data_IF_720816075161
#
_entry.id   IF_720816075161
#
_cell.length_a   1.000
_cell.length_b   1.000
_cell.length_c   1.000
_cell.angle_alpha   90.00
_cell.angle_beta   90.00
_cell.angle_gamma   90.00
#
_symmetry.space_group_name_H-M   'P 1'
#
loop_
_entity.id
_entity.type
_entity.pdbx_description
1 polymer ?
#
# COMPACT_ATOMS: atom_id res chain seq x y z
N UNK A 1 -6.41 19.33 -10.93
CA UNK A 1 -5.17 19.43 -11.22
C UNK A 1 -4.21 19.95 -11.09
N UNK A 2 -4.19 20.67 -12.39
CA UNK A 2 -2.81 22.16 -12.98
C UNK A 2 -3.51 23.29 -11.92
N UNK A 3 -4.17 23.59 -11.08
CA UNK A 3 -4.33 24.67 -9.95
C UNK A 3 -3.49 24.09 -9.08
N UNK A 4 -3.70 22.88 -8.60
CA UNK A 4 -3.28 22.58 -7.12
C UNK A 4 -1.83 22.02 -7.66
N UNK A 5 -1.41 22.06 -8.64
CA UNK A 5 0.37 21.89 -9.09
C UNK A 5 0.94 23.00 -8.90
N UNK A 6 0.22 23.99 -9.22
CA UNK A 6 0.50 25.82 -9.46
C UNK A 6 0.54 26.20 -8.09
N UNK A 7 -0.28 25.77 -7.30
CA UNK A 7 -0.22 26.10 -5.81
C UNK A 7 0.81 25.75 -5.42
N UNK A 8 1.40 24.00 -5.33
CA UNK A 8 2.37 23.23 -4.95
C UNK A 8 3.93 23.83 -5.35
N UNK A 9 3.89 24.48 -6.84
CA UNK A 9 5.03 24.62 -7.43
C UNK A 9 5.32 26.54 -6.43
N UNK A 10 4.57 27.02 -6.40
CA UNK A 10 4.62 28.62 -5.87
C UNK A 10 4.80 28.36 -4.51
N UNK A 11 4.36 27.11 -3.33
CA UNK A 11 4.59 27.35 -2.37
C UNK A 11 5.84 26.94 -1.97
N UNK A 12 6.92 25.92 -2.88
CA UNK A 12 7.83 24.83 -2.52
C UNK A 12 9.28 25.41 -3.25
N UNK A 13 8.55 26.43 -4.39
CA UNK A 13 9.94 26.51 -5.09
C UNK A 13 10.65 27.96 -5.05
N UNK A 14 11.32 28.26 -4.32
CA UNK A 14 12.51 29.58 -3.85
C UNK A 14 11.95 30.53 -4.99
N UNK A 15 12.69 30.61 -5.80
CA UNK A 15 12.78 31.23 -7.06
C UNK A 15 12.18 30.85 -8.10
N UNK A 16 11.28 30.57 -7.91
CA UNK A 16 10.12 30.17 -9.22
C UNK A 16 10.65 29.53 -10.06
N UNK A 17 11.69 28.71 -10.24
CA UNK A 17 12.30 28.35 -11.67
C UNK A 17 12.89 27.06 -11.04
N UNK A 18 13.05 26.30 -12.54
CA UNK A 18 13.82 24.54 -11.69
C UNK A 18 14.75 24.72 -12.74
N UNK A 19 16.34 24.57 -12.69
CA UNK A 19 17.21 24.52 -14.27
C UNK A 19 17.12 25.39 -15.13
N UNK A 20 15.97 26.91 -14.66
CA UNK A 20 15.88 27.85 -15.69
C UNK A 20 14.56 27.62 -16.38
N UNK A 21 13.50 26.55 -15.89
CA UNK A 21 12.78 26.49 -16.47
C UNK A 21 11.47 27.12 -15.31
N UNK A 22 10.50 27.53 -16.03
CA UNK A 22 9.86 28.87 -15.39
C UNK A 22 8.43 27.75 -14.48
N UNK A 23 7.75 28.56 -13.53
CA UNK A 23 6.53 27.81 -13.28
C UNK A 23 5.42 27.98 -14.44
N UNK A 24 5.38 29.13 -15.56
CA UNK A 24 4.09 29.13 -16.25
C UNK A 24 4.67 27.77 -16.97
N UNK A 25 5.99 27.76 -17.51
CA UNK A 25 6.63 26.80 -18.70
C UNK A 25 6.16 25.05 -18.36
N UNK A 26 6.65 24.58 -16.45
CA UNK A 26 5.88 23.59 -15.88
C UNK A 26 4.49 23.66 -16.41
N UNK A 27 3.96 24.05 -15.45
CA UNK A 27 2.13 24.80 -16.16
C UNK A 27 1.98 23.64 -17.80
N UNK A 28 2.50 24.90 -18.46
CA UNK A 28 1.95 24.67 -20.18
C UNK A 28 2.51 22.90 -20.83
N UNK A 29 4.05 22.50 -19.94
CA UNK A 29 4.05 21.20 -20.53
C UNK A 29 3.60 19.97 -19.83
N UNK A 30 3.01 20.27 -18.41
CA UNK A 30 2.28 19.13 -17.43
C UNK A 30 0.53 19.25 -18.76
N UNK A 31 0.20 20.29 -18.54
CA UNK A 31 -1.35 20.81 -19.51
C UNK A 31 -0.94 19.67 -20.84
N UNK A 32 0.33 20.29 -21.60
CA UNK A 32 -0.45 19.32 -22.56
C UNK A 32 -0.62 17.91 -22.59
N UNK A 33 0.78 17.60 -21.81
CA UNK A 33 0.54 16.19 -21.49
C UNK A 33 -0.88 15.24 -20.86
N UNK A 34 -1.51 16.28 -20.18
CA UNK A 34 -2.77 15.98 -19.58
C UNK A 34 -3.70 15.81 -20.73
N UNK A 35 -3.93 17.24 -21.29
CA UNK A 35 -4.85 17.58 -22.39
C UNK A 35 -5.12 16.45 -23.87
N UNK A 36 -3.95 15.46 -23.92
CA UNK A 36 -3.33 14.58 -24.75
C UNK A 36 -3.42 13.29 -25.04
N UNK A 37 -4.14 12.97 -23.88
CA UNK A 37 -4.26 11.70 -23.51
C UNK A 37 -5.39 10.61 -24.93
N UNK A 38 -4.58 9.47 -25.20
CA UNK A 38 -5.36 8.86 -26.04
C UNK A 38 -5.56 7.69 -25.64
N UNK A 39 -6.25 6.64 -25.56
CA UNK A 39 -6.25 5.39 -25.49
C UNK A 39 -7.35 4.78 -26.61
N UNK A 40 -6.43 3.39 -26.91
CA UNK A 40 -6.90 2.68 -28.37
C UNK A 40 -7.38 1.14 -27.39
N UNK A 41 -9.23 1.68 -27.93
CA UNK A 41 -9.98 0.47 -27.28
C UNK A 41 -10.80 -0.09 -28.72
N UNK A 42 -11.01 -1.47 -29.13
CA UNK A 42 -11.43 -2.21 -29.55
C UNK A 42 -11.30 -1.03 -31.35
N UNK A 43 -10.23 -0.88 -31.35
CA UNK A 43 -9.28 0.12 -32.67
C UNK A 43 -10.24 1.17 -32.83
N UNK A 44 -10.51 1.62 -32.11
CA UNK A 44 -11.54 2.59 -32.01
C UNK A 44 -9.85 4.26 -30.66
N UNK A 45 -10.00 5.07 -31.18
CA UNK A 45 -8.89 6.39 -30.76
C UNK A 45 -9.83 7.06 -30.06
N UNK A 46 -9.74 7.29 -28.29
CA UNK A 46 -10.92 7.83 -27.84
C UNK A 46 -10.03 8.87 -26.93
N UNK A 47 -9.98 10.11 -26.49
CA UNK A 47 -9.35 10.68 -25.70
C UNK A 47 -9.89 11.10 -24.56
N UNK A 48 -9.02 10.73 -23.62
CA UNK A 48 -9.39 11.06 -22.38
C UNK A 48 -9.30 12.70 -21.67
N UNK A 49 -10.68 12.72 -21.30
CA UNK A 49 -10.98 14.72 -20.54
C UNK A 49 -11.02 14.87 -19.84
N UNK A 50 -10.80 13.49 -18.79
CA UNK A 50 -11.03 13.17 -17.18
C UNK A 50 -10.29 12.54 -16.64
N UNK A 51 -9.33 12.74 -15.71
CA UNK A 51 -8.19 11.70 -14.91
C UNK A 51 -7.67 11.71 -15.54
N UNK A 52 -6.38 10.75 -15.18
CA UNK A 52 -5.28 9.95 -16.25
C UNK A 52 -5.09 9.07 -16.18
N UNK A 53 -4.03 8.70 -17.59
CA UNK A 53 -3.48 7.08 -17.51
C UNK A 53 -2.91 6.69 -16.26
N UNK A 54 -3.56 5.66 -16.35
CA UNK A 54 -3.11 4.96 -14.97
C UNK A 54 -1.33 4.55 -15.29
N UNK A 55 -0.79 4.76 -13.68
CA UNK A 55 0.85 4.91 -13.14
C UNK A 55 1.83 5.38 -14.47
N UNK A 56 1.17 6.35 -15.28
CA UNK A 56 2.33 7.42 -15.88
C UNK A 56 3.51 7.83 -14.37
N UNK A 57 4.89 7.93 -14.24
CA UNK A 57 5.03 8.90 -13.60
C UNK A 57 4.91 10.07 -13.47
N UNK A 58 4.67 10.63 -14.33
CA UNK A 58 4.07 12.64 -14.04
C UNK A 58 2.40 12.17 -13.69
N UNK A 59 1.54 11.47 -13.98
CA UNK A 59 0.47 10.94 -13.04
C UNK A 59 0.84 10.95 -11.53
N UNK A 60 1.57 9.80 -11.30
CA UNK A 60 1.85 9.81 -10.04
C UNK A 60 2.38 10.75 -8.94
N UNK A 61 3.04 11.83 -9.53
CA UNK A 61 3.35 12.40 -9.34
C UNK A 61 2.16 13.74 -8.52
N UNK A 62 1.38 13.62 -9.72
CA UNK A 62 0.54 14.99 -9.33
C UNK A 62 -0.85 14.55 -8.90
N UNK A 63 -1.26 13.22 -8.60
CA UNK A 63 -2.04 12.21 -7.96
C UNK A 63 -1.21 13.03 -5.95
N UNK A 64 0.04 12.06 -5.79
CA UNK A 64 0.77 12.63 -4.69
C UNK A 64 0.62 13.89 -4.24
N UNK A 65 0.76 15.05 -5.38
CA UNK A 65 1.07 16.65 -4.79
C UNK A 65 -0.74 16.69 -4.80
N UNK A 66 -1.58 16.29 -5.23
CA UNK A 66 -3.40 16.50 -5.20
C UNK A 66 -3.25 15.70 -3.70
N UNK A 67 -3.26 14.73 -3.41
CA UNK A 67 -3.64 13.66 -2.19
C UNK A 67 -2.43 15.16 -0.94
N UNK A 68 -1.77 15.36 -0.80
CA UNK A 68 -0.90 15.81 -0.08
C UNK A 68 -1.98 17.16 0.60
N UNK A 69 -2.54 17.78 -0.37
CA UNK A 69 -3.49 19.34 -0.13
C UNK A 69 -4.72 17.94 0.44
N UNK A 70 -4.96 17.69 0.05
CA UNK A 70 -6.19 16.20 0.70
C UNK A 70 -6.16 16.43 1.49
N UNK A 71 -5.49 15.39 2.21
CA UNK A 71 -5.24 14.46 3.54
C UNK A 71 -4.46 15.82 4.53
N UNK A 72 -4.14 17.16 4.26
CA UNK A 72 -3.29 17.70 5.32
C UNK A 72 -3.90 17.85 6.75
N UNK A 73 -4.99 18.24 6.50
CA UNK A 73 -5.76 18.53 7.74
C UNK A 73 -6.16 17.21 8.38
N UNK A 74 -6.83 16.06 8.02
CA UNK A 74 -6.82 14.95 8.83
C UNK A 74 -5.29 14.76 8.70
N UNK A 75 -4.39 14.39 8.66
CA UNK A 75 -2.84 14.06 8.67
C UNK A 75 -2.26 14.62 9.93
N UNK A 76 -2.62 16.16 10.25
CA UNK A 76 -2.08 17.30 11.20
C UNK A 76 -3.12 16.75 12.71
N UNK A 77 -4.72 16.37 12.14
CA UNK A 77 -5.46 16.15 13.37
C UNK A 77 -5.05 14.27 13.85
N UNK A 78 -4.30 13.57 12.98
CA UNK A 78 -4.03 11.94 13.32
C UNK A 78 -2.83 12.10 14.08
N UNK A 79 -2.02 13.23 13.82
CA UNK A 79 0.00 12.96 14.28
C UNK A 79 -0.56 13.50 15.85
N UNK A 80 -1.52 14.77 15.69
CA UNK A 80 -1.10 15.04 17.26
C UNK A 80 -2.18 14.37 17.92
N UNK A 81 -2.65 13.72 18.03
CA UNK A 81 -3.45 12.39 18.64
C UNK A 81 -1.96 11.35 18.55
N UNK A 82 -1.37 11.40 18.02
CA UNK A 82 -0.30 10.10 17.74
C UNK A 82 -1.13 8.85 17.58
N UNK A 83 -1.76 9.47 16.05
CA UNK A 83 -2.93 8.14 15.60
C UNK A 83 -1.86 7.40 14.60
N UNK A 84 -2.13 6.50 13.97
CA UNK A 84 -1.57 5.77 13.40
C UNK A 84 -1.74 6.19 11.77
N UNK A 85 -1.25 6.72 10.76
CA UNK A 85 -1.37 7.36 9.63
C UNK A 85 -0.65 6.07 8.50
N UNK A 86 -0.75 5.58 7.48
CA UNK A 86 -0.45 4.66 6.14
C UNK A 86 -1.14 4.97 5.08
N UNK A 87 -0.55 5.68 4.18
CA UNK A 87 -1.03 5.60 2.32
C UNK A 87 -0.27 5.15 1.90
N UNK A 88 -1.05 4.50 0.69
CA UNK A 88 -0.27 3.40 -0.70
C UNK A 88 -0.87 4.67 -1.52
N UNK A 89 -0.85 4.38 -2.72
CA UNK A 89 -1.02 5.08 -3.92
C UNK A 89 -2.32 5.15 -3.68
N UNK A 90 -3.05 4.57 -3.66
CA UNK A 90 -4.49 4.13 -4.05
C UNK A 90 -5.44 3.93 -2.79
N UNK A 91 -4.54 3.60 -1.58
CA UNK A 91 -5.51 3.50 -0.14
C UNK A 91 -4.98 3.65 1.05
N UNK A 92 -5.46 4.47 1.51
CA UNK A 92 -5.29 5.08 3.05
C UNK A 92 -5.87 4.12 4.06
N UNK A 93 -4.62 4.07 5.22
CA UNK A 93 -5.49 3.25 6.23
C UNK A 93 -5.58 4.16 7.65
N UNK A 94 -5.59 4.63 8.66
CA UNK A 94 -5.75 5.11 9.64
C UNK A 94 -6.21 4.65 10.82
N UNK A 95 -6.27 4.87 12.22
CA UNK A 95 -6.49 4.82 13.50
C UNK A 95 -7.56 5.95 13.64
N UNK A 96 -8.16 5.61 14.84
CA UNK A 96 -9.19 6.48 15.21
C UNK A 96 -10.11 6.50 16.43
N UNK A 97 -9.33 7.23 18.01
CA UNK A 97 -10.03 7.12 18.91
C UNK A 97 -11.33 7.96 19.45
N UNK A 98 -11.35 8.79 18.11
CA UNK A 98 -12.80 9.51 18.43
C UNK A 98 -13.83 9.17 17.94
N UNK A 99 -15.51 9.94 18.60
CA UNK A 99 -17.05 9.36 17.20
C UNK A 99 -16.93 9.37 15.96
N UNK A 100 -17.49 8.67 15.65
CA UNK A 100 -17.68 8.19 14.51
C UNK A 100 -18.22 9.75 13.31
N UNK A 101 -19.21 10.17 14.41
CA UNK A 101 -19.46 11.74 14.18
C UNK A 101 -19.03 13.02 13.75
N UNK A 102 -17.73 12.88 14.66
CA UNK A 102 -16.83 13.49 14.16
C UNK A 102 -15.53 13.51 13.14
N UNK A 103 -15.34 12.14 12.82
CA UNK A 103 -14.58 11.54 11.45
C UNK A 103 -15.62 11.67 10.57
N UNK A 104 -16.92 11.54 10.25
CA UNK A 104 -17.64 11.83 9.13
C UNK A 104 -17.88 13.27 8.94
N UNK A 105 -17.87 14.24 9.95
CA UNK A 105 -17.74 15.51 9.79
C UNK A 105 -16.69 15.99 9.11
N UNK A 106 -15.18 15.42 9.21
CA UNK A 106 -14.40 16.01 9.02
C UNK A 106 -14.15 15.75 7.51
N UNK A 107 -14.43 14.34 7.34
CA UNK A 107 -14.17 13.49 5.61
C UNK A 107 -15.49 14.45 4.87
N UNK A 108 -16.67 14.54 5.26
CA UNK A 108 -17.41 15.78 4.85
C UNK A 108 -17.16 16.88 4.66
N UNK A 109 -16.06 17.48 5.16
CA UNK A 109 -15.44 18.81 4.61
C UNK A 109 -14.74 18.91 3.44
N UNK A 110 -13.71 17.40 4.11
CA UNK A 110 -12.90 17.74 2.74
C UNK A 110 -13.23 17.14 1.53
N UNK A 111 -14.29 16.39 1.39
CA UNK A 111 -15.11 16.27 0.26
C UNK A 111 -15.63 17.59 -0.45
N UNK A 112 -16.42 18.06 0.48
CA UNK A 112 -16.76 19.47 -0.06
C UNK A 112 -15.52 20.64 -1.04
N UNK A 113 -14.12 20.20 -0.88
CA UNK A 113 -13.02 21.29 -1.24
C UNK A 113 -12.74 19.94 -2.42
N UNK A 114 -12.83 18.83 -2.36
CA UNK A 114 -12.67 18.23 -3.39
C UNK A 114 -13.48 16.82 -4.22
N UNK A 115 -14.47 17.38 -5.03
CA UNK A 115 -15.79 16.42 -4.89
C UNK A 115 -15.23 15.60 -6.18
N UNK A 116 -14.17 15.59 -6.80
CA UNK A 116 -13.99 14.65 -8.07
C UNK A 116 -13.38 13.02 -7.29
N UNK A 117 -13.59 13.12 -6.18
CA UNK A 117 -12.68 11.84 -5.59
C UNK A 117 -13.64 11.10 -4.90
N UNK A 118 -14.50 9.97 -5.63
CA UNK A 118 -15.03 9.02 -5.23
C UNK A 118 -14.36 8.32 -3.95
N UNK A 119 -14.75 7.77 -3.11
CA UNK A 119 -14.11 7.41 -1.62
C UNK A 119 -15.08 6.30 -1.20
N UNK A 120 -14.63 5.31 -0.93
CA UNK A 120 -15.27 3.82 -0.29
C UNK A 120 -14.68 3.64 1.04
N UNK A 121 -15.25 4.09 2.26
CA UNK A 121 -14.51 4.43 3.80
C UNK A 121 -15.48 3.11 4.11
N UNK A 122 -14.67 2.53 4.90
CA UNK A 122 -14.86 1.09 5.52
C UNK A 122 -14.38 1.00 7.07
N UNK A 123 -15.11 1.36 7.78
CA UNK A 123 -14.61 1.23 9.55
C UNK A 123 -15.18 0.03 9.95
N UNK A 124 -14.12 -0.33 10.63
CA UNK A 124 -14.66 -2.06 11.26
C UNK A 124 -12.86 -2.23 12.26
N UNK A 125 -13.59 -3.49 13.33
CA UNK A 125 -12.01 -3.90 13.82
C UNK A 125 -11.35 -4.49 13.20
N UNK A 126 -11.40 -5.19 11.77
CA UNK A 126 -10.93 -5.90 11.07
C UNK A 126 -10.88 -6.02 9.59
N UNK A 127 -10.10 -5.43 9.34
CA UNK A 127 -9.64 -4.67 7.97
C UNK A 127 -8.41 -5.22 7.21
N UNK A 128 -8.50 -5.15 5.99
CA UNK A 128 -7.75 -5.37 4.91
C UNK A 128 -6.96 -4.18 4.51
N UNK A 129 -6.01 -4.44 4.21
CA UNK A 129 -5.31 -3.42 3.85
C UNK A 129 -4.10 -3.76 2.94
N UNK A 130 -3.98 -3.09 1.85
CA UNK A 130 -3.01 -4.53 0.71
C UNK A 130 -3.11 -5.64 1.26
N UNK A 131 -1.99 -6.41 1.57
CA UNK A 131 -1.42 -7.74 1.84
C UNK A 131 -1.74 -7.83 3.01
N UNK A 132 -2.31 -7.59 3.74
CA UNK A 132 -2.15 -7.16 5.40
C UNK A 132 -3.69 -6.91 6.11
N UNK A 133 -3.85 -8.12 7.30
CA UNK A 133 -5.09 -8.18 8.03
C UNK A 133 -4.54 -7.26 8.97
N UNK A 134 -5.76 -6.29 9.43
CA UNK A 134 -5.27 -5.54 10.31
C UNK A 134 -6.82 -5.54 11.40
N UNK A 135 -6.46 -6.48 12.88
CA UNK A 135 -7.52 -6.53 13.77
C UNK A 135 -7.48 -5.73 14.87
N UNK A 136 -8.12 -5.03 15.13
CA UNK A 136 -8.10 -4.29 16.72
C UNK A 136 -8.55 -5.43 17.88
N UNK A 137 -7.46 -5.52 18.86
CA UNK A 137 -8.25 -6.43 19.89
C UNK A 137 -7.83 -5.85 21.21
N UNK A 138 -8.85 -5.13 22.06
CA UNK A 138 -8.46 -4.71 23.36
C UNK A 138 -7.13 -3.49 23.12
N UNK A 139 -7.57 -2.49 22.55
CA UNK A 139 -6.74 -1.45 22.22
C UNK A 139 -5.31 -1.55 21.51
N UNK A 140 -5.34 -2.93 21.15
CA UNK A 140 -3.57 -3.15 20.50
C UNK A 140 -4.31 -3.54 19.08
N UNK A 141 -3.37 -2.97 18.17
CA UNK A 141 -3.28 -3.58 17.21
C UNK A 141 -2.57 -5.25 16.98
N UNK A 142 -3.52 -6.10 15.77
CA UNK A 142 -2.40 -7.15 15.49
C UNK A 142 -2.90 -7.48 14.16
N UNK A 143 -1.55 -7.69 13.73
CA UNK A 143 -1.12 -7.92 11.92
C UNK A 143 -0.84 -9.31 11.84
N UNK A 144 -1.49 -9.77 10.72
CA UNK A 144 -1.41 -11.03 9.86
C UNK A 144 -1.25 -10.93 8.51
N UNK A 145 -1.26 -11.56 7.63
CA UNK A 145 -1.12 -11.95 5.98
C UNK A 145 -2.50 -12.00 5.58
N UNK A 146 -2.93 -11.25 4.98
CA UNK A 146 -4.37 -10.85 4.50
C UNK A 146 -4.51 -11.93 3.42
N UNK A 147 -5.84 -12.83 3.49
CA UNK A 147 -6.19 -14.29 2.89
C UNK A 147 -7.15 -13.91 1.85
N UNK A 148 -7.07 -13.66 0.76
CA UNK A 148 -7.89 -13.59 -0.31
C UNK A 148 -8.06 -14.97 -1.06
N UNK A 149 -9.29 -15.81 -0.73
CA UNK A 149 -9.14 -16.97 -1.43
C UNK A 149 -9.42 -17.34 -2.99
N UNK A 150 -9.91 -15.93 -3.75
CA UNK A 150 -10.43 -15.92 -4.68
C UNK A 150 -8.79 -15.11 -5.45
N UNK A 151 -7.31 -15.05 -4.83
CA UNK A 151 -6.46 -14.58 -5.34
C UNK A 151 -5.24 -15.47 -5.35
N UNK A 152 -5.36 -16.41 -4.33
CA UNK A 152 -4.70 -17.53 -3.68
C UNK A 152 -5.85 -18.68 -3.15
N UNK A 153 -5.58 -19.83 -4.38
CA UNK A 153 -5.69 -20.93 -4.07
C UNK A 153 -3.81 -21.67 -4.47
N UNK A 154 -3.59 -21.90 -2.94
CA UNK A 154 -1.79 -22.50 -3.32
C UNK A 154 -1.10 -22.20 -4.16
N UNK A 155 -1.29 -21.05 -5.35
CA UNK A 155 -0.21 -20.65 -6.68
C UNK A 155 0.91 -20.52 -5.57
N UNK A 156 2.10 -21.11 -4.96
CA UNK A 156 3.18 -20.40 -5.42
C UNK A 156 3.71 -20.50 -7.04
N UNK A 157 4.17 -19.61 -7.32
CA UNK A 157 3.79 -19.49 -9.05
C UNK A 157 5.05 -20.66 -9.85
N UNK A 158 4.00 -21.36 -9.96
CA UNK A 158 4.64 -22.96 -10.77
C UNK A 158 4.16 -22.33 -12.09
N UNK A 159 2.87 -21.55 -12.42
CA UNK A 159 2.41 -20.85 -13.72
C UNK A 159 2.83 -19.89 -13.93
N UNK A 160 3.57 -18.58 -13.37
CA UNK A 160 4.41 -17.40 -14.00
C UNK A 160 5.72 -18.02 -14.60
N UNK A 161 6.13 -18.38 -16.06
CA UNK A 161 6.74 -18.17 -17.32
C UNK A 161 8.03 -18.80 -16.80
N UNK A 162 8.10 -19.97 -17.19
CA UNK A 162 9.76 -20.87 -17.81
C UNK A 162 10.90 -20.62 -17.34
N UNK A 163 11.08 -19.99 -16.24
CA UNK A 163 12.67 -19.52 -15.37
C UNK A 163 11.96 -19.77 -14.16
N UNK A 164 12.97 -20.93 -13.85
CA UNK A 164 13.00 -21.48 -12.05
C UNK A 164 13.57 -20.32 -11.51
N UNK A 165 12.63 -19.64 -10.94
CA UNK A 165 13.24 -18.70 -9.87
C UNK A 165 13.97 -19.57 -8.69
N UNK A 166 14.55 -19.10 -8.66
CA UNK A 166 15.91 -19.80 -7.68
C UNK A 166 14.73 -20.15 -6.43
N UNK A 167 14.42 -21.67 -6.12
CA UNK A 167 12.94 -21.78 -5.32
C UNK A 167 13.54 -21.22 -3.89
N UNK A 168 14.88 -21.22 -3.45
CA UNK A 168 15.27 -20.41 -2.40
C UNK A 168 14.55 -18.85 -1.98
N UNK A 169 14.03 -17.73 -3.28
CA UNK A 169 13.71 -16.64 -3.91
C UNK A 169 12.12 -16.87 -3.70
N UNK A 170 11.46 -18.46 -3.60
CA UNK A 170 10.20 -18.41 -3.53
C UNK A 170 9.72 -18.44 -1.96
N UNK A 171 10.59 -19.28 -1.41
CA UNK A 171 10.65 -19.59 -0.29
C UNK A 171 10.80 -18.09 0.50
N UNK A 172 11.57 -17.25 0.41
CA UNK A 172 11.87 -16.00 0.97
C UNK A 172 11.14 -15.32 0.52
N UNK A 173 10.72 -15.25 -0.69
CA UNK A 173 9.56 -14.37 -0.50
C UNK A 173 7.98 -14.65 0.22
N UNK A 174 7.71 -16.09 0.20
CA UNK A 174 6.63 -15.99 1.12
C UNK A 174 6.83 -16.63 3.08
N UNK A 175 8.06 -16.52 3.14
CA UNK A 175 8.51 -16.42 4.43
C UNK A 175 8.93 -14.72 5.04
N UNK A 176 8.80 -13.58 4.34
CA UNK A 176 9.49 -12.19 4.50
C UNK A 176 7.95 -11.66 5.50
N UNK A 177 6.98 -11.75 5.07
CA UNK A 177 5.30 -11.46 5.84
C UNK A 177 5.15 -12.01 6.89
N UNK A 178 5.57 -13.83 6.49
CA UNK A 178 5.00 -14.21 7.85
C UNK A 178 6.09 -13.84 8.84
N UNK A 179 7.14 -13.43 8.98
CA UNK A 179 7.88 -12.85 9.90
C UNK A 179 7.63 -11.42 10.13
N UNK A 180 6.97 -10.91 9.36
CA UNK A 180 7.25 -9.26 9.49
C UNK A 180 5.58 -9.14 9.68
N UNK A 181 5.08 -9.43 9.34
CA UNK A 181 3.39 -9.34 9.13
C UNK A 181 2.36 -9.75 10.52
N UNK A 182 2.85 -11.39 11.11
CA UNK A 182 2.29 -12.05 12.28
C UNK A 182 3.12 -11.49 13.76
N UNK A 183 2.36 -10.67 14.32
CA UNK A 183 2.06 -10.36 15.54
C UNK A 183 2.48 -11.36 16.61
N UNK A 184 1.44 -12.26 16.75
CA UNK A 184 1.24 -13.34 17.60
C UNK A 184 2.51 -14.45 17.08
N UNK A 185 3.01 -14.98 18.22
CA UNK A 185 3.51 -16.67 18.29
C UNK A 185 2.58 -17.34 17.30
N UNK A 186 1.44 -17.51 17.81
CA UNK A 186 0.16 -19.06 17.71
C UNK A 186 0.22 -18.97 16.01
N UNK A 187 -0.09 -17.64 15.52
CA UNK A 187 -0.97 -17.45 14.32
C UNK A 187 0.40 -17.39 13.20
N UNK A 188 1.61 -17.20 13.73
CA UNK A 188 3.21 -17.13 13.19
C UNK A 188 3.34 -18.74 12.89
N UNK A 189 3.02 -19.57 14.23
CA UNK A 189 3.85 -20.79 14.03
C UNK A 189 2.25 -21.53 12.94
N UNK A 190 1.24 -21.07 13.20
CA UNK A 190 0.48 -21.80 12.11
C UNK A 190 0.26 -21.54 10.37
N UNK A 191 1.38 -20.13 9.99
CA UNK A 191 1.31 -19.96 9.26
C UNK A 191 2.61 -20.56 8.81
N UNK A 192 3.44 -20.58 9.32
CA UNK A 192 5.16 -21.62 8.75
C UNK A 192 4.23 -23.26 8.10
N UNK A 193 3.47 -23.70 9.58
CA UNK A 193 2.78 -24.86 9.37
C UNK A 193 1.87 -24.69 7.62
N UNK A 194 1.18 -23.87 7.86
CA UNK A 194 0.54 -23.68 6.26
C UNK A 194 1.39 -23.94 5.29
N UNK A 195 2.18 -22.95 5.00
CA UNK A 195 3.62 -22.98 4.04
C UNK A 195 4.88 -24.05 3.79
N UNK A 196 4.48 -24.67 4.52
CA UNK A 196 5.05 -26.40 4.89
C UNK A 196 4.41 -27.16 3.94
N UNK A 197 2.86 -27.02 4.22
CA UNK A 197 2.28 -28.21 3.77
C UNK A 197 1.67 -27.37 2.23
N UNK A 198 1.61 -26.26 1.96
CA UNK A 198 1.53 -25.78 0.31
C UNK A 198 2.58 -26.57 -0.34
N UNK A 199 3.98 -26.05 0.71
CA UNK A 199 5.27 -26.35 -0.72
C UNK A 199 5.33 -28.21 -0.62
N UNK A 200 4.78 -28.95 0.49
CA UNK A 200 4.62 -30.32 0.09
C UNK A 200 3.61 -30.45 -1.03
N UNK A 201 2.51 -29.72 -0.96
CA UNK A 201 1.43 -30.16 -1.87
C UNK A 201 2.50 -30.31 -3.09
N UNK A 202 2.92 -28.53 -3.65
CA UNK A 202 3.67 -28.49 -4.66
C UNK A 202 4.99 -29.64 -5.09
N UNK A 203 5.16 -30.74 -4.31
CA UNK A 203 6.17 -31.66 -4.40
C UNK A 203 7.56 -31.15 -3.67
N UNK A 204 7.42 -30.34 -2.97
CA UNK A 204 9.16 -30.43 -2.65
C UNK A 204 8.94 -31.19 -1.59
N UNK A 205 10.60 -31.66 -1.64
CA UNK A 205 11.18 -32.82 -0.61
C UNK A 205 10.93 -32.16 1.00
N UNK A 206 10.56 -33.05 1.79
CA UNK A 206 10.47 -32.21 3.34
C UNK A 206 11.69 -31.43 3.79
N UNK A 207 12.87 -32.35 3.52
CA UNK A 207 14.46 -31.61 4.25
C UNK A 207 14.96 -30.57 3.83
N UNK A 208 14.15 -30.39 2.23
CA UNK A 208 14.39 -29.14 1.40
C UNK A 208 13.72 -27.94 2.53
N UNK A 209 12.59 -28.60 2.25
CA UNK A 209 11.68 -27.43 3.10
C UNK A 209 12.55 -26.65 4.29
N UNK A 210 12.50 -27.79 5.44
CA UNK A 210 12.69 -27.51 6.93
C UNK A 210 14.67 -27.14 6.91
N UNK A 211 15.23 -27.62 5.99
CA UNK A 211 16.88 -26.89 5.64
C UNK A 211 16.33 -25.26 5.56
N UNK A 212 15.13 -24.78 3.95
CA UNK A 212 15.12 -23.13 4.10
C UNK A 212 14.55 -22.80 4.87
N UNK A 213 13.61 -23.45 5.70
CA UNK A 213 12.72 -22.56 7.30
C UNK A 213 14.51 -22.15 7.89
N UNK A 214 14.62 -23.32 8.52
CA UNK A 214 16.23 -23.02 9.44
C UNK A 214 16.64 -21.97 8.87
N UNK A 215 17.33 -22.22 7.72
CA UNK A 215 18.38 -21.18 7.29
C UNK A 215 17.73 -19.90 6.96
N UNK A 216 16.30 -19.79 7.08
CA UNK A 216 15.79 -18.15 7.01
C UNK A 216 15.51 -17.89 8.35
N UNK A 217 15.16 -18.81 9.50
CA UNK A 217 14.60 -18.53 10.60
C UNK A 217 16.39 -18.24 11.66
N UNK A 218 17.41 -18.53 10.91
CA UNK A 218 18.62 -18.29 11.64
C UNK A 218 18.89 -16.81 10.97
N UNK A 219 18.95 -16.69 9.44
CA UNK A 219 18.63 -15.30 9.35
C UNK A 219 18.40 -14.32 9.59
N UNK A 220 17.44 -14.33 10.29
CA UNK A 220 16.27 -12.73 10.52
C UNK A 220 16.47 -13.05 12.22
N UNK A 221 17.36 -13.74 12.53
CA UNK A 221 17.65 -14.00 14.24
C UNK A 221 16.13 -14.48 15.36
N UNK A 222 15.10 -15.21 14.38
CA UNK A 222 13.81 -15.08 14.52
C UNK A 222 13.25 -16.06 16.09
N UNK A 223 14.62 -16.58 16.47
CA UNK A 223 14.83 -16.53 17.93
C UNK A 223 14.92 -15.64 19.17
N UNK A 224 14.89 -14.16 18.66
CA UNK A 224 14.87 -13.20 19.45
C UNK A 224 14.17 -11.95 19.32
N UNK A 225 13.53 -12.60 17.75
CA UNK A 225 12.50 -10.99 17.49
C UNK A 225 11.08 -11.55 18.32
N UNK A 226 10.77 -12.62 19.08
CA UNK A 226 10.15 -13.35 19.43
C UNK A 226 9.58 -13.41 20.89
N UNK A 227 10.75 -13.11 21.63
CA UNK A 227 10.88 -13.52 22.84
C UNK A 227 11.19 -12.11 23.83
N UNK A 228 10.92 -11.01 22.65
CA UNK A 228 10.98 -9.54 23.72
C UNK A 228 9.46 -9.24 23.53
N UNK A 229 8.86 -9.39 24.51
CA UNK A 229 7.69 -8.18 24.78
C UNK A 229 6.56 -7.77 23.90
N UNK A 230 6.14 -8.03 22.82
CA UNK A 230 5.15 -7.55 22.31
C UNK A 230 5.10 -6.10 21.82
N UNK A 231 6.17 -6.06 20.98
CA UNK A 231 5.88 -4.86 20.19
C UNK A 231 7.39 -4.91 19.32
N UNK A 232 6.40 -4.96 17.61
CA UNK A 232 6.68 -5.03 16.82
C UNK A 232 7.59 -3.71 16.20
N UNK A 233 8.48 -2.94 15.54
CA UNK A 233 8.98 -2.24 15.76
C UNK A 233 9.13 -2.02 13.77
#
# INVERSE_FOLDING_TARGET
MIEVLQCFLYEHLINQQIQGITIPTIIALVRVILENQYILCDKKVYQQIQGSGFKSPLTTILANIYMYYWQKDLVTILDNKNEIFVKSLDEIFFTWNESEERLSNILNTMNRHYPTIRRVITINKDINYLDVNITHISGNLTLQVAHNINIEPYSLPFGFGRQRYKYKTLFRIALIPAIRCYTNVSDFTNKLQHLQLSFRHDRFVIDFIISKFLSFLEEFNADEMKLHNGKAY
#
